data_IF_822783805746
#
_entry.id   IF_822783805746
#
_cell.length_a   1.000
_cell.length_b   1.000
_cell.length_c   1.000
_cell.angle_alpha   90.00
_cell.angle_beta   90.00
_cell.angle_gamma   90.00
#
_symmetry.space_group_name_H-M   'P 1'
#
loop_
_entity.id
_entity.type
_entity.pdbx_description
1 polymer ?
#
# COMPACT_ATOMS: atom_id res chain seq x y z
N UNK A 1 11.37 -7.35 -17.07
CA UNK A 1 11.73 -8.10 -16.34
C UNK A 1 13.20 -7.96 -15.88
N UNK A 2 13.15 -7.64 -14.34
CA UNK A 2 14.39 -7.21 -13.50
C UNK A 2 15.27 -8.38 -13.37
N UNK A 3 16.30 -8.31 -14.15
CA UNK A 3 17.86 -9.14 -14.11
C UNK A 3 17.93 -9.44 -12.29
N UNK A 4 18.24 -10.66 -12.20
CA UNK A 4 18.45 -11.17 -11.38
C UNK A 4 20.08 -10.65 -10.54
N UNK A 5 20.16 -10.12 -9.14
CA UNK A 5 21.33 -9.76 -9.14
C UNK A 5 22.21 -11.13 -8.88
N UNK A 6 23.36 -10.99 -8.75
CA UNK A 6 24.61 -11.90 -8.35
C UNK A 6 25.03 -11.74 -7.02
N UNK A 7 26.21 -12.34 -6.51
CA UNK A 7 26.65 -12.56 -5.23
C UNK A 7 27.31 -11.22 -4.75
N UNK A 8 27.86 -10.45 -6.31
CA UNK A 8 28.39 -9.49 -5.72
C UNK A 8 27.36 -8.12 -5.85
N UNK A 9 26.95 -8.53 -6.37
CA UNK A 9 25.97 -7.06 -6.38
C UNK A 9 24.78 -7.24 -4.82
N UNK A 10 24.52 -8.94 -4.34
CA UNK A 10 23.96 -8.54 -3.21
C UNK A 10 24.64 -8.51 -1.73
N UNK A 11 25.91 -8.29 -2.23
CA UNK A 11 27.25 -7.93 -1.31
C UNK A 11 27.10 -6.31 -1.04
N UNK A 12 27.22 -6.12 -2.09
CA UNK A 12 27.24 -4.10 -2.19
C UNK A 12 25.95 -3.72 -1.93
N UNK A 13 24.81 -4.37 -2.26
CA UNK A 13 23.68 -3.36 -1.65
C UNK A 13 23.40 -3.96 0.04
N UNK A 14 24.08 -5.33 0.63
CA UNK A 14 23.58 -5.41 1.84
C UNK A 14 24.84 -4.22 2.47
N UNK A 15 26.31 -3.98 2.12
CA UNK A 15 27.07 -3.02 2.36
C UNK A 15 26.68 -1.62 2.30
N UNK A 16 26.36 -1.19 1.48
CA UNK A 16 25.43 0.23 1.39
C UNK A 16 24.38 0.52 2.46
N UNK A 17 23.68 -0.60 2.87
CA UNK A 17 22.12 -0.31 3.73
C UNK A 17 22.39 -1.05 4.86
N UNK A 18 23.22 -2.01 5.39
CA UNK A 18 24.07 -2.52 6.80
C UNK A 18 24.65 -2.43 7.50
N UNK A 19 26.11 -1.76 7.22
CA UNK A 19 27.31 -1.78 7.62
C UNK A 19 27.45 -1.06 8.81
N UNK A 20 26.65 -0.22 8.69
CA UNK A 20 27.10 0.60 10.32
C UNK A 20 27.11 0.10 11.96
N UNK A 21 26.71 -1.55 11.76
CA UNK A 21 26.52 -2.00 12.88
C UNK A 21 27.04 -3.33 12.66
N UNK A 22 27.40 -3.89 12.19
CA UNK A 22 27.85 -5.38 11.63
C UNK A 22 28.96 -5.92 12.27
N UNK A 23 29.27 -7.13 13.39
CA UNK A 23 29.82 -7.59 13.68
C UNK A 23 29.99 -8.79 13.50
N UNK A 24 29.26 -9.20 12.56
CA UNK A 24 29.32 -10.54 11.69
C UNK A 24 30.18 -10.64 10.45
N UNK A 25 30.49 -11.45 10.38
CA UNK A 25 31.47 -12.31 8.78
C UNK A 25 30.12 -11.76 8.12
N UNK A 26 30.74 -10.49 6.94
CA UNK A 26 30.16 -9.76 5.70
C UNK A 26 29.90 -11.17 5.01
N UNK A 27 30.53 -11.98 4.80
CA UNK A 27 30.63 -12.69 3.55
C UNK A 27 29.45 -14.01 3.70
N UNK A 28 29.64 -14.55 5.15
CA UNK A 28 28.85 -15.48 5.29
C UNK A 28 27.07 -14.72 5.17
N UNK A 29 26.91 -13.86 5.71
CA UNK A 29 25.88 -13.07 5.32
C UNK A 29 25.21 -12.92 4.60
N UNK A 30 25.87 -12.32 3.30
CA UNK A 30 25.96 -11.78 1.85
C UNK A 30 25.49 -13.26 1.12
N UNK A 31 26.11 -14.28 1.36
CA UNK A 31 25.93 -15.72 0.96
C UNK A 31 24.59 -16.12 1.14
N UNK A 32 24.47 -15.77 2.76
CA UNK A 32 23.07 -16.55 3.03
C UNK A 32 21.69 -15.95 2.47
N UNK A 33 22.05 -14.49 2.45
CA UNK A 33 20.76 -13.67 1.55
C UNK A 33 20.71 -13.66 0.26
N UNK A 34 21.86 -13.86 -0.39
CA UNK A 34 21.86 -14.78 -1.66
C UNK A 34 21.01 -15.62 -1.84
N UNK A 35 21.56 -16.82 -1.05
CA UNK A 35 20.91 -18.09 -0.76
C UNK A 35 19.17 -17.97 -0.61
N UNK A 36 19.18 -17.03 -0.02
CA UNK A 36 17.43 -17.13 0.76
C UNK A 36 16.75 -15.94 -0.72
N UNK A 37 17.17 -15.08 -1.10
CA UNK A 37 16.81 -14.50 -2.21
C UNK A 37 16.73 -15.27 -3.60
N UNK A 38 17.63 -15.97 -4.38
CA UNK A 38 17.95 -16.31 -5.13
C UNK A 38 18.45 -15.29 -6.29
N UNK A 39 18.89 -14.11 -5.58
CA UNK A 39 19.40 -13.00 -6.62
C UNK A 39 18.00 -11.51 -6.65
N UNK A 40 16.63 -12.26 -6.30
CA UNK A 40 15.69 -11.53 -6.68
C UNK A 40 15.67 -10.00 -6.16
N UNK A 41 15.60 -8.91 -6.70
CA UNK A 41 15.87 -8.15 -6.47
C UNK A 41 15.09 -7.24 -4.96
N UNK A 42 13.61 -7.46 -5.50
CA UNK A 42 12.23 -6.85 -4.20
C UNK A 42 12.46 -7.61 -3.77
N UNK A 43 12.94 -8.96 -3.14
CA UNK A 43 13.16 -10.00 -1.92
C UNK A 43 14.26 -9.44 -1.47
N UNK A 44 15.55 -9.19 -2.19
CA UNK A 44 16.51 -8.59 -1.53
C UNK A 44 16.27 -7.35 -1.07
N UNK A 45 15.64 -6.28 -1.41
CA UNK A 45 14.72 -5.39 -0.56
C UNK A 45 14.47 -5.58 0.58
N UNK A 46 13.38 -6.56 0.52
CA UNK A 46 12.77 -6.79 1.87
C UNK A 46 13.47 -7.79 3.14
N UNK A 47 14.54 -8.33 2.67
CA UNK A 47 15.65 -9.09 3.42
C UNK A 47 16.08 -7.72 4.47
N UNK A 48 16.57 -7.00 3.54
CA UNK A 48 17.40 -5.61 3.97
C UNK A 48 16.31 -5.07 5.21
N UNK A 49 15.27 -4.68 4.45
CA UNK A 49 14.60 -3.89 5.53
C UNK A 49 13.73 -4.82 6.42
N UNK A 50 14.22 -6.08 6.99
CA UNK A 50 13.55 -6.73 7.64
C UNK A 50 14.65 -7.03 8.54
N UNK A 51 15.77 -7.16 8.25
CA UNK A 51 17.52 -6.96 9.28
C UNK A 51 17.39 -5.71 9.87
N UNK A 52 16.90 -4.56 8.91
CA UNK A 52 17.04 -3.20 9.61
C UNK A 52 15.98 -3.07 10.81
N UNK A 53 15.02 -3.95 10.60
CA UNK A 53 13.91 -3.50 11.72
C UNK A 53 14.04 -4.43 12.87
N UNK A 54 14.34 -5.58 12.79
CA UNK A 54 14.46 -6.73 13.61
C UNK A 54 15.76 -7.11 14.11
N UNK A 55 17.04 -6.33 13.61
CA UNK A 55 18.10 -6.73 13.71
C UNK A 55 19.10 -7.89 12.56
N UNK A 56 20.35 -7.22 12.46
CA UNK A 56 21.10 -7.91 11.46
C UNK A 56 21.64 -9.66 12.45
N UNK A 57 20.70 -10.41 12.53
CA UNK A 57 21.14 -11.85 12.60
C UNK A 57 21.27 -13.05 11.67
N UNK A 58 22.07 -14.00 11.81
CA UNK A 58 22.00 -14.85 11.18
C UNK A 58 20.28 -15.96 11.64
N UNK A 59 19.66 -16.01 12.62
CA UNK A 59 18.71 -16.84 13.21
C UNK A 59 17.71 -16.24 12.22
N UNK A 60 17.28 -14.71 12.13
CA UNK A 60 16.27 -14.31 11.70
C UNK A 60 16.80 -14.43 10.01
N UNK A 61 17.64 -14.11 9.09
CA UNK A 61 17.84 -14.91 7.78
C UNK A 61 17.62 -16.03 7.78
N UNK A 62 17.90 -17.10 8.79
CA UNK A 62 17.68 -18.76 8.55
C UNK A 62 16.00 -18.78 8.25
N UNK A 63 15.41 -17.91 9.62
CA UNK A 63 13.72 -18.00 9.49
C UNK A 63 12.92 -17.50 8.57
N UNK A 64 13.84 -16.49 7.41
CA UNK A 64 12.97 -15.97 6.40
C UNK A 64 12.64 -16.72 5.46
N UNK A 65 11.53 -17.07 4.95
CA UNK A 65 11.01 -18.57 4.02
C UNK A 65 11.99 -18.40 2.54
N UNK A 66 12.55 -19.04 1.89
CA UNK A 66 13.32 -19.25 0.57
C UNK A 66 12.27 -18.67 -0.09
N UNK A 67 12.96 -18.29 -1.46
CA UNK A 67 12.42 -17.29 -2.11
C UNK A 67 11.39 -18.80 -3.48
N UNK A 68 10.66 -18.79 -4.14
CA UNK A 68 10.18 -19.45 -4.98
C UNK A 68 9.51 -19.13 -5.70
N UNK A 69 10.20 -18.75 -6.63
CA UNK A 69 9.75 -17.46 -8.06
C UNK A 69 8.59 -16.74 -7.98
N UNK A 70 7.55 -16.97 -6.29
CA UNK A 70 7.07 -15.77 -5.90
C UNK A 70 7.62 -15.23 -4.61
N UNK A 71 6.46 -13.96 -4.35
CA UNK A 71 6.75 -13.75 -2.66
C UNK A 71 5.95 -14.09 -1.86
N UNK A 72 4.85 -15.02 -2.62
CA UNK A 72 3.85 -15.41 -1.29
C UNK A 72 3.96 -15.85 0.12
N UNK A 73 5.06 -16.83 -0.14
CA UNK A 73 5.70 -17.38 1.01
C UNK A 73 6.18 -16.23 2.12
N UNK A 74 6.73 -15.61 1.96
CA UNK A 74 7.55 -14.20 2.32
C UNK A 74 6.31 -13.71 2.79
N UNK A 75 5.17 -12.76 1.93
CA UNK A 75 3.72 -12.41 2.63
C UNK A 75 2.87 -13.29 3.77
N UNK A 76 3.33 -14.14 3.67
CA UNK A 76 2.55 -15.60 4.60
C UNK A 76 3.78 -15.33 5.95
N UNK A 77 4.12 -15.18 5.72
CA UNK A 77 5.13 -15.49 6.91
C UNK A 77 5.21 -13.67 7.83
N UNK A 78 4.97 -12.34 6.39
CA UNK A 78 5.10 -11.21 7.57
C UNK A 78 3.96 -11.25 8.05
N UNK A 79 2.65 -11.44 6.95
CA UNK A 79 1.07 -11.50 8.02
C UNK A 79 1.25 -12.37 9.20
N UNK A 80 1.78 -13.56 9.47
CA UNK A 80 1.59 -14.56 10.19
C UNK A 80 2.50 -13.41 11.34
N UNK A 81 3.28 -12.45 11.40
CA UNK A 81 3.75 -11.74 12.72
C UNK A 81 2.81 -10.93 13.24
N UNK A 82 1.99 -10.11 12.13
CA UNK A 82 0.86 -9.33 13.21
C UNK A 82 0.18 -10.71 13.53
N UNK A 83 -0.55 -9.93 15.16
CA UNK A 83 -1.88 -9.86 15.87
C UNK A 83 -2.59 -9.89 15.06
N UNK A 84 -3.22 -9.18 13.82
CA UNK A 84 -4.50 -8.69 13.27
C UNK A 84 -4.10 -8.17 12.03
N UNK A 85 -4.75 -8.85 10.80
CA UNK A 85 -4.20 -8.53 9.71
C UNK A 85 -4.91 -6.73 9.03
N UNK A 86 -6.14 -6.65 9.91
CA UNK A 86 -6.82 -5.29 9.58
C UNK A 86 -5.59 -3.98 9.00
N UNK A 87 -4.62 -3.69 9.56
CA UNK A 87 -3.80 -2.43 8.97
C UNK A 87 -3.04 -3.14 7.30
N UNK A 88 -2.86 -4.59 6.94
CA UNK A 88 -2.45 -4.71 5.73
C UNK A 88 -3.36 -4.63 4.58
N UNK A 89 -4.30 -4.94 5.13
CA UNK A 89 -5.57 -5.25 4.02
C UNK A 89 -6.39 -3.84 3.85
N UNK A 90 -6.26 -2.82 5.42
CA UNK A 90 -6.98 -1.05 4.99
C UNK A 90 -5.75 -0.64 4.10
N UNK A 91 -4.34 -0.97 4.46
CA UNK A 91 -3.31 -0.60 3.65
C UNK A 91 -3.50 -0.92 2.14
N UNK A 92 -3.82 -2.26 1.64
CA UNK A 92 -4.02 -2.87 0.45
C UNK A 92 -5.37 -1.97 0.30
N UNK A 93 -6.34 -1.88 0.81
CA UNK A 93 -7.39 -0.90 0.03
C UNK A 93 -7.47 0.34 0.03
N UNK A 94 -5.94 1.07 0.20
CA UNK A 94 -5.74 2.41 -0.11
C UNK A 94 -4.96 2.98 -1.19
N UNK A 95 -5.76 3.28 -2.61
CA UNK A 95 -5.03 3.83 -3.48
C UNK A 95 -4.14 5.51 -3.04
N UNK A 96 -4.16 5.81 -2.24
CA UNK A 96 -3.14 6.33 -1.73
C UNK A 96 -2.29 6.50 -0.55
N UNK A 97 -1.54 7.40 -0.37
CA UNK A 97 -0.25 8.17 1.01
C UNK A 97 -1.58 8.01 2.37
N UNK A 98 -1.27 7.44 3.33
CA UNK A 98 -2.40 8.10 4.61
C UNK A 98 -1.00 8.59 5.67
N UNK A 99 -1.35 9.48 6.36
CA UNK A 99 -0.45 9.91 7.56
C UNK A 99 -1.02 8.93 8.82
N UNK A 100 -0.07 8.71 10.22
CA UNK A 100 -0.46 7.79 11.05
C UNK A 100 -1.84 8.44 11.56
N UNK A 101 -2.31 9.35 11.69
CA UNK A 101 -3.32 10.19 12.51
C UNK A 101 -4.55 9.47 11.32
N UNK A 102 -4.82 9.40 10.08
CA UNK A 102 -5.72 9.25 9.11
C UNK A 102 -5.69 8.45 8.77
N UNK A 103 -4.65 7.09 9.26
CA UNK A 103 -4.78 5.46 9.41
C UNK A 103 -5.67 5.09 10.73
N UNK A 104 -5.10 5.75 11.89
CA UNK A 104 -5.78 5.30 12.93
C UNK A 104 -7.05 5.92 13.11
N UNK A 105 -7.59 6.64 11.94
CA UNK A 105 -9.19 6.93 11.82
C UNK A 105 -9.93 5.54 10.80
N UNK A 106 -9.12 5.17 10.22
CA UNK A 106 -9.44 3.98 8.98
C UNK A 106 -9.38 2.63 9.73
N UNK A 107 -8.86 2.57 11.07
CA UNK A 107 -8.74 1.29 11.40
C UNK A 107 -9.33 1.10 12.62
N UNK A 108 -10.85 0.22 13.28
CA UNK A 108 -11.44 -0.01 14.20
C UNK A 108 -10.43 0.62 15.42
N UNK A 109 -11.43 1.36 16.61
CA UNK A 109 -10.83 1.61 17.63
C UNK A 109 -10.52 0.18 18.72
N UNK A 110 -9.46 0.37 19.19
CA UNK A 110 -8.57 -0.97 20.27
C UNK A 110 -7.81 -1.56 19.27
N UNK A 111 -7.53 -1.35 17.77
CA UNK A 111 -6.40 -1.94 17.85
C UNK A 111 -4.87 -1.66 17.81
N UNK A 112 -4.00 -1.78 18.51
CA UNK A 112 -2.47 -1.49 18.10
C UNK A 112 -1.68 -1.56 16.84
N UNK A 113 -2.31 -0.25 15.89
CA UNK A 113 -2.15 -0.50 14.78
C UNK A 113 -0.03 -0.11 14.61
N UNK A 114 0.42 0.66 15.67
CA UNK A 114 1.49 0.93 15.62
C UNK A 114 2.63 -0.23 15.46
N UNK A 115 2.38 -1.07 16.21
CA UNK A 115 3.09 -2.36 16.19
C UNK A 115 2.97 -3.16 15.08
N UNK A 116 1.85 -3.22 14.54
CA UNK A 116 1.98 -4.05 13.03
C UNK A 116 2.32 -3.13 11.87
N UNK A 117 2.20 -1.65 11.78
CA UNK A 117 3.04 -0.90 11.14
C UNK A 117 4.47 -1.48 11.28
N UNK A 118 5.14 -1.94 12.56
CA UNK A 118 6.56 -2.09 12.66
C UNK A 118 6.46 -3.09 11.77
N UNK A 119 5.78 -4.62 12.25
CA UNK A 119 5.91 -5.85 11.79
C UNK A 119 5.86 -5.48 9.86
N UNK A 120 5.00 -4.92 9.51
CA UNK A 120 5.10 -4.44 7.78
C UNK A 120 5.83 -3.42 7.30
N UNK A 121 7.02 -3.21 7.79
CA UNK A 121 8.08 -2.03 7.70
C UNK A 121 8.54 -2.48 6.58
N UNK A 122 9.00 -4.10 6.30
CA UNK A 122 9.60 -4.00 4.78
C UNK A 122 9.20 -3.89 3.80
N UNK A 123 7.51 -3.83 3.93
CA UNK A 123 6.60 -4.16 2.78
C UNK A 123 5.43 -2.45 2.41
N UNK A 124 6.19 -1.19 3.42
CA UNK A 124 5.60 -0.10 3.52
C UNK A 124 7.02 0.84 3.64
N UNK A 125 6.10 2.08 2.82
CA UNK A 125 7.07 3.08 2.92
C UNK A 125 6.31 4.35 3.44
N UNK A 126 7.08 5.00 4.62
CA UNK A 126 6.40 6.00 5.08
C UNK A 126 7.42 7.52 4.69
N UNK A 127 7.03 8.36 3.77
CA UNK A 127 7.61 9.39 3.71
C UNK A 127 6.33 10.74 3.94
N UNK A 128 6.96 11.67 5.32
CA UNK A 128 6.00 12.59 5.57
C UNK A 128 5.68 13.78 4.50
N UNK A 129 7.14 13.61 3.40
CA UNK A 129 6.95 14.99 2.21
C UNK A 129 5.94 14.38 1.50
N UNK A 130 6.07 13.05 1.73
CA UNK A 130 4.75 12.38 -0.07
C UNK A 130 3.43 12.28 0.16
N UNK A 131 2.90 12.37 2.08
CA UNK A 131 1.69 12.39 2.31
C UNK A 131 2.16 10.98 3.20
N UNK A 132 2.84 10.77 3.59
CA UNK A 132 2.61 9.50 4.89
C UNK A 132 3.35 8.17 4.55
N UNK A 133 2.09 6.91 4.75
CA UNK A 133 2.17 5.39 4.52
C UNK A 133 1.76 4.59 3.84
N UNK A 134 2.25 4.34 2.88
CA UNK A 134 1.73 3.60 1.80
C UNK A 134 2.71 2.73 1.62
N UNK A 135 1.90 1.06 0.68
CA UNK A 135 2.66 -0.10 0.49
C UNK A 135 3.33 0.16 -0.74
N UNK A 136 4.80 -0.34 -0.48
CA UNK A 136 6.31 -0.11 -0.94
C UNK A 136 5.92 -1.01 -2.77
N UNK A 137 5.53 -2.04 -2.93
CA UNK A 137 4.98 -2.87 -4.16
C UNK A 137 3.68 -3.00 -4.26
N UNK A 138 3.47 -2.91 -5.31
CA UNK A 138 1.63 -3.48 -5.56
C UNK A 138 1.52 -5.25 -5.77
N UNK A 139 2.57 -5.76 -5.66
CA UNK A 139 2.08 -7.65 -5.14
C UNK A 139 2.10 -7.71 -4.31
N UNK A 140 2.11 -6.86 -2.85
CA UNK A 140 1.84 -7.17 -1.67
C UNK A 140 0.11 -7.19 -1.39
N UNK A 141 -0.09 -5.65 -1.98
CA UNK A 141 -1.64 -5.18 -2.11
C UNK A 141 -1.97 -6.58 -2.57
N UNK A 142 -1.89 -7.09 -4.52
CA UNK A 142 -2.46 -7.93 -4.64
C UNK A 142 -2.88 -9.14 -3.76
N UNK A 143 -1.55 -9.62 -2.82
CA UNK A 143 -1.38 -10.71 -2.23
C UNK A 143 -2.57 -10.62 -0.87
N UNK A 144 -3.21 -9.00 -0.70
CA UNK A 144 -3.35 -9.46 0.86
C UNK A 144 -5.24 -9.22 0.59
N UNK A 145 -5.54 -8.21 -0.94
CA UNK A 145 -6.46 -8.03 -1.37
C UNK A 145 -7.31 -9.97 -2.00
N UNK A 146 -6.63 -10.94 -2.32
CA UNK A 146 -6.51 -12.27 -2.93
C UNK A 146 -6.82 -12.85 -1.71
N UNK A 147 -5.75 -12.73 -0.64
CA UNK A 147 -6.19 -13.72 0.55
C UNK A 147 -7.14 -13.66 1.68
N UNK A 148 -7.62 -12.45 1.83
CA UNK A 148 -8.44 -11.83 2.37
C UNK A 148 -9.62 -11.38 2.22
N UNK A 149 -10.10 -11.66 1.02
CA UNK A 149 -11.46 -11.39 0.03
C UNK A 149 -12.76 -11.97 0.70
N UNK A 150 -12.37 -13.14 1.55
CA UNK A 150 -13.80 -14.11 1.92
C UNK A 150 -13.29 -13.57 3.47
N UNK A 151 -12.20 -13.71 3.80
CA UNK A 151 -12.47 -13.18 5.55
C UNK A 151 -12.27 -11.53 6.20
N UNK A 152 -11.53 -11.10 4.93
CA UNK A 152 -12.17 -9.43 5.22
C UNK A 152 -12.81 -8.98 4.36
N UNK A 153 -14.53 -8.60 4.56
CA UNK A 153 -15.52 -7.48 3.61
C UNK A 153 -14.62 -6.58 2.96
N UNK A 154 -14.01 -6.71 1.52
CA UNK A 154 -13.05 -5.71 1.32
C UNK A 154 -14.13 -4.92 0.95
N UNK A 155 -15.43 -4.89 0.87
CA UNK A 155 -16.32 -4.08 0.20
C UNK A 155 -17.13 -2.99 1.30
N UNK A 156 -16.57 -3.47 3.00
CA UNK A 156 -16.58 -2.77 3.97
C UNK A 156 -15.75 -1.79 3.95
N UNK A 157 -14.53 -2.41 3.81
CA UNK A 157 -12.98 -1.69 3.97
C UNK A 157 -12.92 -0.51 3.02
N UNK A 158 -13.64 -0.59 1.96
CA UNK A 158 -14.30 0.13 0.87
C UNK A 158 -15.05 1.47 1.08
N UNK A 159 -16.03 0.90 1.70
CA UNK A 159 -17.20 1.64 2.33
C UNK A 159 -16.43 2.90 3.21
N UNK A 160 -15.92 2.14 4.35
CA UNK A 160 -15.37 3.15 5.49
C UNK A 160 -14.38 3.70 4.63
N UNK A 161 -13.31 3.70 3.85
CA UNK A 161 -12.82 4.55 3.21
C UNK A 161 -13.34 5.49 2.14
N UNK A 162 -15.13 5.63 1.92
CA UNK A 162 -15.07 6.02 1.10
C UNK A 162 -16.18 7.38 1.85
N UNK A 163 -17.03 6.71 3.43
CA UNK A 163 -17.32 7.64 4.19
C UNK A 163 -16.22 8.30 5.36
N UNK A 164 -15.54 8.43 5.20
CA UNK A 164 -13.88 8.98 5.94
C UNK A 164 -13.46 10.03 4.71
N UNK A 165 -13.85 9.86 3.51
CA UNK A 165 -12.95 10.67 2.14
C UNK A 165 -14.35 11.86 2.23
N UNK A 166 -15.68 11.14 2.21
CA UNK A 166 -16.91 12.06 2.25
C UNK A 166 -17.20 12.88 3.39
N UNK A 167 -16.56 12.81 4.48
CA UNK A 167 -16.80 13.21 5.58
C UNK A 167 -15.92 14.76 5.48
N UNK A 168 -14.42 14.69 4.95
CA UNK A 168 -13.96 15.61 4.28
C UNK A 168 -14.73 16.76 3.43
N UNK A 169 -14.50 17.63 3.13
CA UNK A 169 -15.03 18.67 1.69
C UNK A 169 -14.56 18.18 0.35
N UNK A 170 -15.41 17.96 -0.45
CA UNK A 170 -14.72 16.87 -2.01
C UNK A 170 -13.61 18.21 -2.45
N UNK A 171 -14.32 19.76 -2.34
CA UNK A 171 -13.00 20.25 -3.24
C UNK A 171 -12.06 20.58 -2.40
N UNK A 172 -12.39 20.80 -1.11
CA UNK A 172 -11.16 21.30 -0.31
C UNK A 172 -9.97 20.51 0.11
N UNK A 173 -10.43 19.28 -0.20
CA UNK A 173 -9.18 18.16 0.48
C UNK A 173 -9.06 17.22 -0.95
N UNK A 174 -8.18 17.72 -1.28
CA UNK A 174 -7.07 17.22 -2.36
C UNK A 174 -7.74 15.31 -2.20
N UNK A 175 -7.52 14.89 -1.27
CA UNK A 175 -7.59 13.17 -1.25
C UNK A 175 -9.12 12.74 -1.36
N UNK A 176 -9.92 13.62 -1.50
CA UNK A 176 -11.63 13.39 -1.61
C UNK A 176 -11.74 13.48 -2.69
N UNK A 177 -11.32 15.01 -3.36
CA UNK A 177 -11.26 14.92 -4.83
C UNK A 177 -10.78 14.02 -5.68
N UNK A 178 -9.68 13.66 -5.18
CA UNK A 178 -9.10 12.65 -6.57
C UNK A 178 -9.51 11.12 -6.08
N UNK A 179 -9.70 10.56 -4.99
CA UNK A 179 -10.06 9.30 -4.92
C UNK A 179 -11.23 8.97 -4.46
N UNK A 180 -12.75 9.85 -4.18
CA UNK A 180 -14.03 9.56 -3.31
C UNK A 180 -14.84 9.03 -4.54
N UNK A 181 -14.68 8.69 -5.58
CA UNK A 181 -15.97 8.29 -7.00
C UNK A 181 -15.44 7.23 -7.10
N UNK A 182 -14.03 7.61 -7.07
CA UNK A 182 -13.47 5.75 -7.21
C UNK A 182 -14.12 4.77 -6.06
N UNK A 183 -13.92 5.50 -5.23
CA UNK A 183 -14.23 4.24 -4.29
C UNK A 183 -15.94 3.73 -4.07
N UNK A 184 -16.48 4.70 -4.09
CA UNK A 184 -18.09 5.09 -4.85
C UNK A 184 -18.26 3.75 -6.07
N UNK A 185 -17.08 3.81 -7.09
CA UNK A 185 -17.56 2.96 -7.80
C UNK A 185 -17.27 1.60 -7.50
N UNK A 186 -16.13 1.27 -6.75
CA UNK A 186 -16.10 0.22 -6.17
C UNK A 186 -17.13 -0.56 -5.35
N UNK A 187 -17.36 -0.08 -4.55
CA UNK A 187 -19.38 -0.14 -3.81
C UNK A 187 -20.17 -0.03 -4.79
N UNK A 188 -19.83 0.55 -6.03
CA UNK A 188 -21.02 0.50 -6.87
C UNK A 188 -22.28 1.44 -6.31
N UNK A 189 -21.68 2.40 -5.84
CA UNK A 189 -22.58 3.77 -4.77
C UNK A 189 -23.07 4.52 -5.90
N UNK A 190 -23.61 4.07 -7.40
CA UNK A 190 -23.67 4.95 -8.15
C UNK A 190 -24.50 6.15 -8.33
N UNK A 191 -25.35 6.60 -7.17
CA UNK A 191 -26.54 7.53 -7.02
C UNK A 191 -25.51 8.67 -5.82
N UNK A 192 -24.81 8.33 -5.34
CA UNK A 192 -23.63 8.68 -4.36
C UNK A 192 -22.85 10.29 -5.55
N UNK A 193 -22.21 9.32 -6.65
CA UNK A 193 -21.65 9.94 -7.92
C UNK A 193 -22.39 10.97 -8.25
N UNK A 194 -23.78 11.07 -8.67
CA UNK A 194 -24.51 11.71 -9.33
C UNK A 194 -24.62 13.26 -8.93
N UNK A 195 -24.55 13.23 -7.60
CA UNK A 195 -24.34 14.29 -6.62
C UNK A 195 -23.26 15.45 -6.97
N UNK A 196 -21.80 15.19 -7.29
CA UNK A 196 -21.00 15.64 -7.68
C UNK A 196 -21.03 15.96 -9.55
N UNK A 197 -21.71 15.00 -10.19
CA UNK A 197 -21.91 15.04 -11.85
C UNK A 197 -22.87 16.66 -11.52
N UNK A 198 -22.49 17.88 -11.37
CA UNK A 198 -23.01 19.07 -11.82
C UNK A 198 -22.37 20.05 -12.31
N UNK A 199 -23.71 20.77 -13.28
CA UNK A 199 -22.84 21.97 -13.75
C UNK A 199 -21.86 22.85 -13.49
N UNK A 200 -21.63 22.68 -12.35
CA UNK A 200 -20.98 23.77 -11.55
C UNK A 200 -19.71 22.89 -11.66
N UNK A 201 -19.42 21.61 -11.78
CA UNK A 201 -18.15 21.00 -11.39
C UNK A 201 -16.91 21.27 -11.82
N UNK A 202 -17.27 21.74 -13.06
CA UNK A 202 -16.04 22.28 -13.87
C UNK A 202 -15.40 23.61 -12.51
N UNK A 203 -16.36 24.47 -12.82
CA UNK A 203 -16.62 25.80 -11.83
C UNK A 203 -15.36 25.93 -10.66
N UNK A 204 -16.37 24.90 -9.74
CA UNK A 204 -16.01 24.32 -8.62
C UNK A 204 -14.40 24.08 -8.61
N UNK A 205 -14.06 22.76 -9.39
CA UNK A 205 -12.45 22.83 -9.74
C UNK A 205 -11.33 23.61 -10.52
N UNK A 206 -12.11 24.66 -10.81
CA UNK A 206 -11.04 25.50 -11.51
C UNK A 206 -10.79 26.78 -10.39
N UNK A 207 -11.65 26.67 -9.57
CA UNK A 207 -11.97 27.53 -8.85
C UNK A 207 -11.06 27.41 -7.63
N UNK A 208 -11.11 26.05 -7.02
CA UNK A 208 -10.20 25.27 -5.97
C UNK A 208 -8.54 24.68 -6.65
N UNK A 209 -8.53 25.19 -7.95
CA UNK A 209 -6.88 25.25 -8.45
C UNK A 209 -6.68 23.76 -8.53
N UNK A 210 -7.60 22.69 -9.12
CA UNK A 210 -7.39 21.37 -9.87
C UNK A 210 -6.89 21.45 -11.09
N UNK A 211 -5.81 20.74 -11.37
CA UNK A 211 -5.63 20.85 -12.75
C UNK A 211 -6.53 19.99 -13.77
N UNK A 212 -5.87 20.40 -15.00
CA UNK A 212 -6.73 19.78 -16.06
C UNK A 212 -6.85 17.91 -15.96
N UNK A 213 -5.88 18.23 -15.23
CA UNK A 213 -5.51 16.12 -15.57
C UNK A 213 -6.08 15.90 -14.09
N UNK A 214 -6.11 16.34 -12.98
CA UNK A 214 -7.14 15.76 -12.22
C UNK A 214 -8.63 15.98 -12.06
N UNK A 215 -8.73 17.14 -12.88
CA UNK A 215 -10.32 17.63 -13.22
C UNK A 215 -10.95 16.27 -14.21
N UNK A 216 -10.08 15.71 -15.22
CA UNK A 216 -10.49 14.87 -16.30
C UNK A 216 -10.61 13.41 -15.41
N UNK A 217 -9.60 13.48 -14.49
CA UNK A 217 -9.96 11.75 -13.43
C UNK A 217 -11.47 11.76 -13.24
N UNK A 218 -12.07 12.82 -12.78
CA UNK A 218 -13.76 12.99 -12.24
C UNK A 218 -14.78 12.68 -13.41
N UNK A 219 -14.21 13.59 -14.44
CA UNK A 219 -15.23 13.20 -15.55
C UNK A 219 -14.98 12.01 -15.98
N UNK A 220 -13.67 11.10 -16.61
CA UNK A 220 -13.75 9.30 -16.71
C UNK A 220 -14.68 8.96 -15.67
N UNK A 221 -14.67 9.26 -14.57
CA UNK A 221 -15.58 8.52 -13.43
C UNK A 221 -16.75 8.99 -13.55
N UNK A 222 -17.13 9.78 -13.92
CA UNK A 222 -18.85 10.20 -14.13
C UNK A 222 -19.08 9.48 -15.62
N UNK A 223 -18.44 9.39 -16.96
CA UNK A 223 -18.64 8.75 -17.99
C UNK A 223 -18.98 7.60 -17.59
N UNK A 224 -18.43 6.40 -16.82
CA UNK A 224 -18.32 4.97 -16.08
C UNK A 224 -19.55 4.78 -15.58
N UNK A 225 -19.61 5.72 -14.79
CA UNK A 225 -21.41 5.48 -14.05
C UNK A 225 -21.90 6.01 -15.37
N UNK A 226 -22.30 6.52 -15.86
CA UNK A 226 -22.97 7.09 -17.13
C UNK A 226 -23.54 5.72 -18.17
N UNK A 227 -21.82 4.89 -18.19
CA UNK A 227 -22.04 3.73 -19.23
C UNK A 227 -23.09 2.66 -18.23
N UNK A 228 -22.73 2.54 -17.12
CA UNK A 228 -22.90 1.32 -16.38
C UNK A 228 -24.70 1.21 -15.95
N UNK A 229 -24.99 3.15 -15.38
CA UNK A 229 -26.14 2.97 -15.69
C UNK A 229 -27.33 3.29 -16.75
N UNK A 230 -26.64 3.58 -17.80
CA UNK A 230 -27.35 3.89 -18.99
C UNK A 230 -28.21 5.04 -19.18
N UNK A 231 -27.55 6.18 -18.46
CA UNK A 231 -27.72 7.69 -17.61
C UNK A 231 -27.03 8.73 -18.30
N UNK A 232 -27.53 9.14 -18.88
CA UNK A 232 -26.09 10.17 -19.84
C UNK A 232 -26.69 11.64 -19.63
N UNK A 233 -27.46 11.67 -19.02
CA UNK A 233 -27.72 13.20 -18.12
C UNK A 233 -26.90 13.84 -17.05
N UNK A 234 -26.15 12.52 -16.94
CA UNK A 234 -25.14 13.03 -15.96
C UNK A 234 -23.80 14.01 -15.98
#
# INVERSE_FOLDING_TARGET
>A
NIPKFNIYDTTHLMNKYLLEDILLDTKKLSECIFEKSEGNPLYLTYIIKTLQSQGITLKIIESLPQYEFNLNSYYEYLTSLTDNNIVSVVLACLDFSVTRVELNQLIPFGFNFESNLKDLSPVIVENILRGGIRLYHDSFRRFNIEKFKTTANINEIYGKIAEWLEKQDFYDFLKSYRHLLRYYIKIKEYEKIKKYASTDFLTKSLYNGYTEKTIKINYDNFLYVAKETLDWAL
#
